data_IF_485624480555
#
_entry.id   IF_485624480555
#
_cell.length_a   1.000
_cell.length_b   1.000
_cell.length_c   1.000
_cell.angle_alpha   90.00
_cell.angle_beta   90.00
_cell.angle_gamma   90.00
#
_symmetry.space_group_name_H-M   'P 1'
#
loop_
_entity.id
_entity.type
_entity.pdbx_description
1 polymer ?
#
# COMPACT_ATOMS: atom_id res chain seq x y z
N UNK A 1 6.62 -10.88 6.60
CA UNK A 1 5.48 -11.40 4.88
C UNK A 1 5.84 -9.62 4.67
N UNK A 2 6.49 -8.82 4.07
CA UNK A 2 6.27 -7.16 3.64
C UNK A 2 5.60 -7.59 2.76
N UNK A 3 4.77 -6.38 2.19
CA UNK A 3 3.66 -6.49 1.33
C UNK A 3 4.27 -6.50 -0.22
N UNK A 4 4.98 -5.76 -0.03
CA UNK A 4 6.29 -6.06 -1.70
C UNK A 4 6.21 -7.32 -2.07
N UNK A 5 6.85 -8.42 -0.91
CA UNK A 5 6.62 -9.22 -2.05
C UNK A 5 5.83 -10.55 -2.80
N UNK A 6 4.61 -9.72 -1.99
CA UNK A 6 3.29 -10.60 -2.68
C UNK A 6 2.89 -9.81 -3.72
N UNK A 7 3.48 -9.27 -4.41
CA UNK A 7 3.51 -8.50 -6.07
C UNK A 7 4.74 -8.73 -6.68
N UNK A 8 5.66 -9.69 -6.45
CA UNK A 8 6.58 -9.74 -7.22
C UNK A 8 7.41 -9.02 -8.24
N UNK A 9 7.58 -9.42 -9.57
CA UNK A 9 8.05 -7.94 -10.42
C UNK A 9 6.93 -6.97 -10.50
N UNK A 10 5.45 -7.40 -10.05
CA UNK A 10 4.40 -6.69 -10.69
C UNK A 10 4.58 -5.60 -9.56
N UNK A 11 5.52 -5.15 -8.31
CA UNK A 11 5.25 -3.89 -7.41
C UNK A 11 5.66 -2.94 -8.09
N UNK A 12 6.69 -3.21 -8.88
CA UNK A 12 7.02 -1.43 -9.95
C UNK A 12 5.63 -1.03 -10.81
N UNK A 13 4.55 -1.75 -10.81
CA UNK A 13 2.92 -0.84 -11.01
C UNK A 13 2.00 -1.10 -10.27
N UNK A 14 2.78 -0.76 -9.21
CA UNK A 14 1.50 -0.37 -8.00
C UNK A 14 1.57 1.34 -7.58
N UNK A 15 0.59 1.72 -7.43
CA UNK A 15 0.72 3.10 -6.82
C UNK A 15 1.06 3.34 -5.32
N UNK A 16 2.53 3.44 -5.40
CA UNK A 16 3.21 3.56 -3.84
C UNK A 16 3.89 4.77 -3.48
N UNK A 17 4.12 5.21 -2.39
CA UNK A 17 4.29 6.32 -1.77
C UNK A 17 5.34 5.96 -0.94
N UNK A 18 6.38 6.68 -0.58
CA UNK A 18 7.36 6.03 0.33
C UNK A 18 7.31 7.34 1.29
N UNK A 19 6.84 6.54 2.78
CA UNK A 19 6.42 7.48 3.55
C UNK A 19 7.87 7.71 4.63
N UNK A 20 8.80 7.49 4.31
CA UNK A 20 10.00 7.28 5.03
C UNK A 20 11.19 7.91 4.37
N UNK A 21 11.07 8.48 3.23
CA UNK A 21 12.32 8.88 2.29
C UNK A 21 13.52 9.11 2.98
N UNK A 22 13.79 9.71 4.54
CA UNK A 22 14.94 10.27 5.13
C UNK A 22 15.17 8.70 6.07
N UNK A 23 14.45 7.58 6.00
CA UNK A 23 14.46 6.65 7.02
C UNK A 23 14.11 6.53 8.29
N UNK A 24 14.51 5.93 9.20
CA UNK A 24 14.38 6.16 10.68
C UNK A 24 14.45 7.01 11.62
N UNK A 25 13.71 8.15 12.07
CA UNK A 25 14.04 9.07 12.45
C UNK A 25 13.61 10.28 11.90
N UNK A 26 14.08 10.30 10.51
CA UNK A 26 13.33 11.60 9.66
C UNK A 26 12.29 11.58 9.45
N UNK A 27 12.26 12.73 8.94
CA UNK A 27 10.72 13.38 8.46
C UNK A 27 10.01 12.21 7.45
N UNK A 28 8.45 12.36 7.58
CA UNK A 28 7.86 11.44 7.08
C UNK A 28 7.48 12.23 5.53
N UNK A 29 7.35 11.74 4.34
CA UNK A 29 6.57 12.44 3.54
C UNK A 29 5.07 13.19 3.85
N UNK A 30 5.15 14.56 3.43
CA UNK A 30 3.90 15.52 3.56
C UNK A 30 2.72 15.03 3.28
N UNK A 31 2.40 14.12 2.48
CA UNK A 31 1.18 13.16 1.78
C UNK A 31 0.74 11.66 2.59
N UNK A 32 1.91 11.54 3.71
CA UNK A 32 1.91 10.51 4.58
C UNK A 32 1.33 10.90 6.22
N UNK A 33 1.77 12.27 6.35
CA UNK A 33 1.11 12.72 7.08
C UNK A 33 0.06 13.63 7.71
N UNK A 34 -0.47 14.27 5.86
CA UNK A 34 -2.03 14.56 6.14
C UNK A 34 -3.24 13.74 5.71
N UNK A 35 -2.49 12.71 5.34
CA UNK A 35 -3.04 10.73 5.25
C UNK A 35 -3.48 10.05 6.42
N UNK A 36 -2.41 10.83 7.59
CA UNK A 36 -2.28 10.34 8.96
C UNK A 36 -1.80 9.18 8.94
N UNK A 37 -1.05 8.56 8.14
CA UNK A 37 -0.48 7.00 8.33
C UNK A 37 0.34 6.95 9.39
N UNK A 38 -0.15 6.47 10.51
CA UNK A 38 0.30 5.83 11.46
C UNK A 38 0.84 4.53 10.95
N UNK A 39 0.24 3.52 10.37
CA UNK A 39 0.86 2.08 10.37
C UNK A 39 1.17 1.94 8.84
N UNK A 40 2.42 0.88 9.15
CA UNK A 40 2.67 0.48 7.34
C UNK A 40 2.76 -1.39 7.16
N UNK A 41 2.42 -1.32 6.37
CA UNK A 41 1.63 -1.03 5.29
C UNK A 41 0.32 -0.49 5.43
N UNK A 42 -0.15 0.71 4.74
CA UNK A 42 -1.35 1.22 5.04
C UNK A 42 -2.06 1.62 3.16
N UNK A 43 -2.86 0.46 3.11
CA UNK A 43 -3.48 0.65 2.16
C UNK A 43 -4.84 2.02 1.93
N UNK A 44 -5.08 2.59 0.76
CA UNK A 44 -6.06 4.08 0.70
C UNK A 44 -6.83 3.71 -0.70
N UNK A 45 -7.77 2.59 -0.75
CA UNK A 45 -8.59 2.36 -1.86
C UNK A 45 -10.00 2.95 -2.23
N UNK A 46 -9.96 3.51 -2.85
CA UNK A 46 -11.85 4.23 -3.48
C UNK A 46 -11.79 4.68 -2.00
N UNK A 47 -10.90 5.32 -1.57
CA UNK A 47 -10.86 6.53 -0.24
C UNK A 47 -11.22 5.68 0.74
N UNK A 48 -11.39 4.38 0.79
CA UNK A 48 -11.30 3.43 2.09
C UNK A 48 -9.88 2.89 2.30
N UNK A 49 -9.59 3.12 3.77
CA UNK A 49 -8.33 2.76 4.32
C UNK A 49 -8.22 1.14 5.04
N UNK A 50 -7.66 0.92 4.82
CA UNK A 50 -6.67 -0.62 5.07
C UNK A 50 -5.55 -0.64 5.90
N UNK A 51 -5.08 -1.43 6.57
CA UNK A 51 -3.74 -1.15 7.35
C UNK A 51 -3.51 -2.51 7.71
N UNK A 52 -2.22 -2.76 7.38
CA UNK A 52 -1.70 -3.97 7.31
C UNK A 52 -1.58 -4.69 5.83
N UNK A 53 -1.13 -6.10 6.04
CA UNK A 53 -0.71 -6.81 4.66
C UNK A 53 -1.65 -7.58 4.17
N UNK A 54 -2.16 -7.31 3.34
CA UNK A 54 -2.98 -7.98 2.45
C UNK A 54 -2.75 -9.03 0.89
N UNK A 55 -3.68 -10.05 1.12
CA UNK A 55 -3.47 -11.42 -0.37
C UNK A 55 -3.70 -10.14 -1.51
N UNK A 56 -3.42 -10.02 -3.00
CA UNK A 56 -3.45 -10.05 -3.81
C UNK A 56 -5.34 -10.19 -4.03
N UNK A 57 -6.06 -11.26 -3.30
CA UNK A 57 -7.13 -11.05 -3.40
C UNK A 57 -8.00 -10.76 -2.71
N UNK A 58 -7.23 -9.95 -1.67
CA UNK A 58 -8.34 -9.35 -1.07
C UNK A 58 -8.26 -7.82 -1.50
N UNK A 59 -7.03 -7.53 -2.35
CA UNK A 59 -6.76 -5.85 -2.34
C UNK A 59 -7.46 -6.12 -3.74
N UNK A 60 -7.79 -7.04 -4.47
CA UNK A 60 -8.81 -7.23 -6.16
C UNK A 60 -10.27 -6.58 -5.23
N UNK A 61 -10.85 -7.24 -3.75
CA UNK A 61 -12.15 -7.43 -3.84
C UNK A 61 -12.06 -5.74 -3.21
N UNK A 62 -10.93 -5.17 -2.49
CA UNK A 62 -11.33 -3.54 -2.00
C UNK A 62 -11.33 -2.54 -3.32
N UNK A 63 -10.15 -3.10 -4.19
CA UNK A 63 -10.42 -2.24 -5.62
C UNK A 63 -11.52 -2.79 -6.27
N UNK A 64 -12.38 -3.82 -5.87
CA UNK A 64 -13.47 -4.17 -7.24
C UNK A 64 -12.76 -4.68 -8.78
N UNK A 65 -11.74 -4.72 -8.71
CA UNK A 65 -10.94 -5.76 -9.52
C UNK A 65 -11.49 -6.82 -10.64
N UNK A 66 -12.31 -6.83 -11.37
CA UNK A 66 -12.82 -8.21 -11.80
C UNK A 66 -11.63 -8.91 -13.29
N UNK A 67 -10.28 -8.59 -13.09
CA UNK A 67 -10.15 -8.93 -13.90
C UNK A 67 -10.03 -11.00 -14.09
N UNK A 68 -9.62 -11.75 -14.90
CA UNK A 68 -9.52 -12.90 -14.40
C UNK A 68 -8.53 -13.37 -13.76
N UNK A 69 -8.48 -14.14 -12.84
CA UNK A 69 -7.27 -14.99 -12.22
C UNK A 69 -6.90 -16.24 -13.31
N UNK A 70 -5.89 -16.02 -13.95
CA UNK A 70 -5.15 -16.97 -14.74
C UNK A 70 -4.28 -18.15 -13.75
#
# INVERSE_FOLDING_TARGET
MEQKDLFEASINRLPYVECSPNGKGGLKAIVCVEEQVSTYPTWIIKGRRYEGVFKPEQLAEYSGYTGVKE
#
